data_IF_706307364696
#
_entry.id   IF_706307364696
#
_cell.length_a   1.000
_cell.length_b   1.000
_cell.length_c   1.000
_cell.angle_alpha   90.00
_cell.angle_beta   90.00
_cell.angle_gamma   90.00
#
_symmetry.space_group_name_H-M   'P 1'
#
loop_
_entity.id
_entity.type
_entity.pdbx_description
1 polymer ?
#
# COMPACT_ATOMS: atom_id res chain seq x y z
N UNK A 1 11.05 5.10 3.67
CA UNK A 1 11.33 3.91 3.02
C UNK A 1 10.88 3.08 4.39
N UNK A 2 10.09 1.78 4.08
CA UNK A 2 9.22 0.73 4.78
C UNK A 2 10.36 -0.08 5.27
N UNK A 3 9.83 -0.85 6.59
CA UNK A 3 10.38 -1.69 6.64
C UNK A 3 10.66 -3.32 5.27
N UNK A 4 9.46 -3.28 4.40
CA UNK A 4 9.10 -3.83 2.87
C UNK A 4 9.42 -2.85 1.88
N UNK A 5 9.92 -3.28 0.87
CA UNK A 5 9.63 -2.64 -0.24
C UNK A 5 8.97 -3.64 -1.25
N UNK A 6 8.51 -2.94 -2.11
CA UNK A 6 7.66 -3.67 -3.16
C UNK A 6 8.97 -3.52 -4.47
N UNK A 7 9.46 -4.53 -5.25
CA UNK A 7 10.14 -4.87 -6.07
C UNK A 7 9.51 -4.01 -7.25
N UNK A 8 10.31 -3.37 -8.32
CA UNK A 8 9.63 -2.60 -9.05
C UNK A 8 8.17 -3.37 -10.54
N UNK A 9 9.54 -4.66 -10.15
CA UNK A 9 8.92 -4.86 -12.04
C UNK A 9 9.37 -6.70 -12.10
N UNK A 10 9.40 -7.33 -10.30
CA UNK A 10 9.94 -8.61 -10.86
C UNK A 10 9.04 -9.84 -10.39
N UNK A 11 8.39 -10.58 -11.24
CA UNK A 11 7.51 -11.57 -10.59
C UNK A 11 8.34 -12.75 -9.79
N UNK A 12 7.55 -13.68 -9.54
CA UNK A 12 8.37 -15.24 -8.75
C UNK A 12 8.35 -15.51 -10.06
N UNK A 13 10.02 -16.36 -9.81
CA UNK A 13 10.16 -17.94 -10.89
C UNK A 13 8.58 -18.36 -11.11
N UNK A 14 8.21 -18.81 -12.16
CA UNK A 14 6.60 -19.62 -12.31
C UNK A 14 5.69 -19.25 -12.70
N UNK A 15 5.55 -17.26 -12.89
CA UNK A 15 4.57 -16.99 -13.00
C UNK A 15 4.55 -16.44 -14.68
N UNK A 16 3.71 -17.42 -15.33
CA UNK A 16 3.80 -17.03 -16.78
C UNK A 16 3.15 -16.10 -16.91
N UNK A 17 2.29 -15.12 -17.08
CA UNK A 17 2.22 -13.96 -17.15
C UNK A 17 3.36 -13.03 -17.77
N UNK A 18 3.26 -12.78 -19.10
CA UNK A 18 4.26 -12.18 -20.27
C UNK A 18 4.36 -10.75 -19.23
N UNK A 19 5.46 -9.63 -19.09
CA UNK A 19 5.87 -8.83 -18.45
C UNK A 19 5.70 -7.94 -20.12
N UNK A 20 4.06 -7.37 -19.45
CA UNK A 20 3.27 -6.47 -19.94
C UNK A 20 4.45 -5.16 -19.29
N UNK A 21 5.02 -4.28 -20.51
CA UNK A 21 5.58 -3.28 -20.02
C UNK A 21 5.05 -1.92 -18.84
N UNK A 22 4.16 -2.62 -18.40
CA UNK A 22 3.54 -2.29 -17.30
C UNK A 22 3.94 -2.38 -15.76
N UNK A 23 3.88 -4.13 -15.81
CA UNK A 23 4.94 -4.58 -14.88
C UNK A 23 3.44 -4.40 -13.29
N UNK A 24 2.36 -4.05 -13.41
CA UNK A 24 1.45 -4.15 -12.59
C UNK A 24 1.16 -6.13 -12.53
N UNK A 25 0.55 -6.54 -11.46
CA UNK A 25 -0.65 -7.93 -11.52
C UNK A 25 -1.68 -7.47 -12.38
N UNK A 26 -2.25 -8.05 -13.11
CA UNK A 26 -3.55 -7.88 -13.44
C UNK A 26 -4.36 -8.61 -13.21
N UNK A 27 -4.03 -9.33 -11.67
CA UNK A 27 -5.15 -9.75 -10.85
C UNK A 27 -4.68 -9.69 -9.84
N UNK A 28 -5.65 -9.78 -8.65
CA UNK A 28 -5.34 -9.89 -7.08
C UNK A 28 -5.09 -11.08 -6.95
N UNK A 29 -3.95 -11.70 -5.61
CA UNK A 29 -3.36 -13.20 -5.68
C UNK A 29 -2.53 -13.23 -4.90
N UNK A 30 -1.74 -14.75 -4.79
CA UNK A 30 -0.84 -14.73 -3.35
C UNK A 30 0.07 -15.21 -4.28
N UNK A 31 1.32 -14.40 -3.91
CA UNK A 31 2.87 -14.31 -4.32
C UNK A 31 2.48 -13.55 -6.06
N UNK A 32 1.99 -12.62 -6.10
CA UNK A 32 1.91 -11.66 -7.09
C UNK A 32 3.12 -10.75 -7.78
N UNK A 33 3.98 -10.65 -6.43
CA UNK A 33 4.80 -9.82 -6.25
C UNK A 33 5.74 -9.65 -5.81
N UNK A 34 6.85 -9.63 -5.62
CA UNK A 34 7.93 -9.81 -5.15
C UNK A 34 8.11 -8.66 -3.44
N UNK A 35 8.53 -8.88 -2.56
CA UNK A 35 8.93 -8.36 -1.41
C UNK A 35 10.25 -8.38 -0.82
N UNK A 36 11.10 -7.38 -0.66
CA UNK A 36 12.48 -7.51 -0.31
C UNK A 36 11.91 -6.68 0.59
N UNK A 37 13.94 -6.88 1.84
CA UNK A 37 14.17 -5.54 2.88
C UNK A 37 13.46 -4.18 2.90
N UNK A 38 13.03 -3.18 3.36
CA UNK A 38 13.31 -1.63 3.04
C UNK A 38 14.34 -1.39 3.68
N UNK A 39 14.72 -0.06 3.57
CA UNK A 39 15.54 0.52 4.34
C UNK A 39 15.11 0.91 5.93
N UNK A 40 13.95 0.80 6.38
CA UNK A 40 13.45 0.79 7.51
C UNK A 40 13.20 2.24 8.61
N UNK A 41 13.29 3.56 7.46
CA UNK A 41 12.48 4.24 7.77
C UNK A 41 11.09 4.42 8.38
N UNK A 42 10.04 3.84 7.91
CA UNK A 42 8.75 3.69 7.56
C UNK A 42 8.33 2.35 8.65
N UNK A 43 7.52 2.06 9.97
CA UNK A 43 7.30 1.17 10.73
C UNK A 43 6.54 0.31 10.73
N UNK A 44 5.89 -0.66 9.94
CA UNK A 44 4.60 -0.96 10.23
C UNK A 44 4.20 -0.67 9.05
N UNK A 45 4.64 -0.45 7.62
CA UNK A 45 4.23 0.10 6.69
C UNK A 45 4.66 -0.75 5.14
N UNK A 46 4.08 -0.75 4.28
CA UNK A 46 4.61 -1.02 3.44
C UNK A 46 4.39 -0.06 1.91
N UNK A 47 5.30 0.47 1.10
CA UNK A 47 5.00 1.69 0.37
C UNK A 47 4.88 1.43 -0.90
N UNK A 48 4.48 1.93 -1.66
CA UNK A 48 4.21 1.55 -3.45
C UNK A 48 4.48 2.92 -3.96
N UNK A 49 5.17 3.71 -4.91
CA UNK A 49 4.90 4.65 -5.60
C UNK A 49 4.62 4.82 -6.84
N UNK A 50 4.33 5.80 -7.36
CA UNK A 50 3.61 6.34 -8.87
C UNK A 50 2.19 4.99 -8.57
N UNK A 51 1.53 5.40 -7.78
CA UNK A 51 0.45 4.32 -7.37
C UNK A 51 -0.87 4.28 -8.49
N UNK A 52 -1.11 5.37 -8.78
CA UNK A 52 -2.28 5.58 -9.09
C UNK A 52 -1.86 5.39 -11.24
N UNK A 53 -0.85 6.29 -11.15
CA UNK A 53 -0.37 6.56 -12.73
C UNK A 53 -0.42 5.15 -13.37
N UNK A 54 0.08 4.07 -12.54
CA UNK A 54 0.66 2.43 -12.86
C UNK A 54 -0.60 1.38 -12.31
N UNK A 55 -1.88 1.96 -12.33
CA UNK A 55 -2.27 1.14 -11.60
C UNK A 55 -1.93 -0.18 -10.90
N UNK A 56 -1.36 0.49 -9.52
CA UNK A 56 -0.72 -0.69 -8.60
C UNK A 56 -1.38 -1.22 -7.83
N UNK A 57 -3.42 -0.99 -7.75
CA UNK A 57 -3.87 -1.37 -6.87
C UNK A 57 -3.94 -2.62 -6.27
N UNK A 58 -4.29 -3.54 -7.43
CA UNK A 58 -3.75 -5.03 -7.52
C UNK A 58 -2.82 -5.58 -6.80
N UNK A 59 -1.45 -5.18 -6.83
CA UNK A 59 -0.54 -5.27 -6.26
C UNK A 59 -0.33 -5.02 -4.87
N UNK A 60 -0.99 -4.17 -4.36
CA UNK A 60 -1.04 -3.25 -2.79
C UNK A 60 -2.26 -4.50 -1.76
N UNK A 61 -2.73 -4.21 -2.66
CA UNK A 61 -4.47 -5.53 -1.96
C UNK A 61 -3.78 -6.64 -1.86
N UNK A 62 -2.91 -6.92 -2.93
CA UNK A 62 -2.73 -8.87 -2.44
C UNK A 62 -1.40 -8.67 -1.67
N UNK A 63 -0.75 -7.90 -1.45
CA UNK A 63 0.11 -7.78 -0.60
C UNK A 63 0.14 -7.57 1.19
N UNK A 64 -1.33 -6.55 1.41
CA UNK A 64 -1.65 -6.63 2.66
C UNK A 64 -2.78 -7.49 3.17
N UNK A 65 -3.19 -7.99 1.86
CA UNK A 65 -3.83 -8.99 2.53
C UNK A 65 -3.07 -10.46 2.63
N UNK A 66 -2.03 -10.91 2.45
CA UNK A 66 -1.16 -11.65 2.85
C UNK A 66 -0.44 -11.04 4.36
N UNK A 67 -0.39 -10.01 4.05
CA UNK A 67 0.53 -8.99 5.24
C UNK A 67 -0.56 -8.22 6.20
N UNK A 68 -1.68 -8.81 6.81
CA UNK A 68 -2.69 -7.71 7.09
C UNK A 68 -2.31 -6.80 8.65
N UNK A 69 -1.25 -7.05 9.11
CA UNK A 69 -0.33 -6.83 10.33
C UNK A 69 0.34 -5.60 9.49
N UNK A 70 0.77 -4.99 8.67
CA UNK A 70 1.46 -3.99 7.62
C UNK A 70 -0.04 -2.65 7.52
N UNK A 71 0.13 -1.93 7.13
CA UNK A 71 -0.60 -0.46 6.47
C UNK A 71 0.26 -0.67 5.02
N UNK A 72 -0.69 -0.52 4.35
CA UNK A 72 -0.42 -0.55 2.82
C UNK A 72 -0.63 1.18 2.16
N UNK A 73 0.45 1.73 1.69
CA UNK A 73 0.25 3.27 1.47
C UNK A 73 0.76 3.38 -0.34
N UNK A 74 0.24 3.65 -0.64
CA UNK A 74 0.43 4.18 -2.25
C UNK A 74 0.26 5.90 -2.90
N UNK A 75 1.32 6.03 -2.63
CA UNK A 75 1.95 7.43 -3.09
C UNK A 75 1.71 7.55 -4.73
N UNK A 76 1.01 8.73 -4.74
CA UNK A 76 0.86 9.49 -5.95
C UNK A 76 1.80 10.41 -6.72
N UNK A 77 2.06 10.85 -7.88
CA UNK A 77 3.19 11.80 -8.25
C UNK A 77 2.85 12.96 -8.01
N UNK A 78 4.11 13.66 -7.58
CA UNK A 78 3.87 14.88 -7.14
C UNK A 78 3.42 14.99 -5.68
N UNK A 79 3.63 13.76 -4.66
CA UNK A 79 2.93 14.04 -3.32
C UNK A 79 3.96 13.48 -2.78
N UNK A 80 3.86 13.60 -1.24
CA UNK A 80 4.86 13.32 -0.40
C UNK A 80 4.11 12.99 0.98
N UNK A 81 4.41 11.60 1.48
CA UNK A 81 4.19 10.97 3.27
C UNK A 81 4.99 11.78 3.77
N UNK A 82 5.01 12.83 4.80
CA UNK A 82 5.79 13.08 5.87
C UNK A 82 5.08 12.11 7.22
N UNK A 83 6.38 12.29 7.54
CA UNK A 83 6.08 11.38 9.19
C UNK A 83 6.54 12.66 10.17
N UNK A 84 5.96 12.71 11.00
CA UNK A 84 6.21 13.54 12.08
C UNK A 84 6.97 12.72 13.34
N UNK A 85 6.83 14.16 14.24
CA UNK A 85 7.95 13.02 15.57
C UNK A 85 6.95 12.49 16.31
N UNK A 86 6.10 12.77 16.63
CA UNK A 86 4.74 12.01 17.28
C UNK A 86 4.18 11.13 16.38
N UNK A 87 4.68 10.40 14.96
CA UNK A 87 4.26 9.46 14.14
C UNK A 87 3.09 9.73 13.61
N UNK A 88 2.63 10.87 13.49
CA UNK A 88 1.80 11.18 12.34
C UNK A 88 2.50 11.23 11.35
N UNK A 89 1.15 10.85 10.09
CA UNK A 89 1.28 11.41 8.60
C UNK A 89 1.32 12.55 8.04
N UNK A 90 1.47 13.48 7.82
CA UNK A 90 1.36 14.44 6.79
C UNK A 90 1.19 13.92 5.15
N UNK A 91 0.22 14.54 4.91
CA UNK A 91 0.32 14.49 3.32
C UNK A 91 0.55 15.68 2.55
N UNK A 92 1.73 16.16 1.73
CA UNK A 92 2.06 17.38 1.07
C UNK A 92 2.11 16.76 -0.21
N UNK A 93 2.06 18.27 -0.93
CA UNK A 93 2.01 18.08 -2.49
C UNK A 93 0.67 18.40 -3.44
N UNK A 94 0.64 18.02 -4.49
CA UNK A 94 -0.06 18.32 -5.67
C UNK A 94 -1.57 16.92 -5.54
N UNK A 95 -1.40 15.79 -5.00
CA UNK A 95 -2.20 14.72 -5.45
C UNK A 95 -2.87 13.99 -3.82
N UNK A 96 -2.79 13.01 -3.71
CA UNK A 96 -3.30 12.08 -2.81
C UNK A 96 -2.11 10.72 -2.20
N UNK A 97 -2.64 10.28 -1.61
CA UNK A 97 -1.89 8.71 -0.65
C UNK A 97 -3.07 8.16 -0.54
N UNK A 98 -2.72 6.93 -0.98
CA UNK A 98 -4.15 5.83 -0.61
C UNK A 98 -3.63 4.80 0.66
N UNK A 99 -4.78 4.81 1.55
CA UNK A 99 -4.18 4.24 2.58
C UNK A 99 -4.58 2.42 3.22
N UNK A 100 -4.11 2.14 2.69
CA UNK A 100 -5.02 0.51 3.06
C UNK A 100 -4.85 -0.43 4.07
N UNK A 101 -5.87 -0.48 5.23
CA UNK A 101 -5.42 -1.28 6.22
C UNK A 101 -6.56 -2.31 6.49
N UNK A 102 -5.75 -3.44 6.56
CA UNK A 102 -6.59 -4.80 6.95
C UNK A 102 -6.29 -5.30 8.35
N UNK A 103 -5.70 -4.85 9.56
CA UNK A 103 -4.92 -4.98 10.47
C UNK A 103 -6.32 -5.15 11.00
N UNK A 104 -7.60 -5.06 11.21
CA UNK A 104 -9.26 -5.30 11.35
C UNK A 104 -9.91 -6.03 10.68
N UNK A 105 -9.22 -6.54 9.66
CA UNK A 105 -10.27 -7.04 8.51
C UNK A 105 -10.49 -8.46 8.74
N UNK A 106 -11.57 -9.19 8.13
CA UNK A 106 -10.97 -10.43 8.37
C UNK A 106 -10.78 -11.39 7.05
N UNK A 107 -9.74 -11.89 6.74
CA UNK A 107 -9.00 -12.44 5.63
C UNK A 107 -9.01 -13.76 5.57
N UNK A 108 -8.96 -14.49 4.43
CA UNK A 108 -8.91 -15.22 3.95
C UNK A 108 -7.43 -16.12 4.38
N UNK A 109 -7.74 -17.54 4.87
CA UNK A 109 -6.61 -18.27 5.39
C UNK A 109 -5.12 -18.32 4.57
N UNK A 110 -4.39 -18.42 5.39
CA UNK A 110 -2.95 -18.85 4.62
C UNK A 110 -2.83 -19.93 3.65
N UNK A 111 -3.72 -20.62 3.90
CA UNK A 111 -3.82 -22.10 2.56
C UNK A 111 -5.14 -22.31 1.81
N UNK A 112 -5.63 -20.70 1.80
CA UNK A 112 -6.72 -20.74 1.00
C UNK A 112 -5.79 -20.41 -0.59
N UNK A 113 -6.71 -21.15 -1.52
CA UNK A 113 -6.01 -20.54 -2.60
C UNK A 113 -6.51 -19.22 -3.32
N UNK A 114 -7.55 -18.63 -3.10
CA UNK A 114 -7.51 -17.37 -3.56
C UNK A 114 -7.55 -16.34 -2.30
N UNK A 115 -7.39 -14.92 -2.28
CA UNK A 115 -6.71 -14.30 -1.65
C UNK A 115 -8.69 -13.35 -1.22
N UNK A 116 -8.87 -13.14 0.00
CA UNK A 116 -10.02 -11.88 -0.25
C UNK A 116 -10.02 -11.60 1.07
N UNK A 117 -10.55 -10.29 1.31
CA UNK A 117 -10.66 -9.62 2.41
C UNK A 117 -12.34 -9.20 2.74
N UNK A 118 -12.47 -9.24 4.08
CA UNK A 118 -14.29 -8.59 4.90
C UNK A 118 -13.52 -7.31 5.67
N UNK A 119 -14.03 -6.19 5.37
CA UNK A 119 -13.72 -5.21 6.62
C UNK A 119 -12.68 -4.37 6.84
N UNK A 120 -11.84 -4.28 4.97
CA UNK A 120 -10.28 -3.84 4.76
C UNK A 120 -11.10 -1.78 4.85
N UNK A 121 -10.61 -1.26 5.78
CA UNK A 121 -10.43 0.47 5.57
C UNK A 121 -9.39 0.71 4.07
N UNK A 122 -9.96 1.51 2.94
CA UNK A 122 -9.15 2.22 2.66
C UNK A 122 -9.44 3.66 2.27
N UNK A 123 -8.93 4.86 2.72
CA UNK A 123 -8.73 5.72 2.75
C UNK A 123 -8.01 6.24 1.68
N UNK A 124 -8.46 7.59 0.91
CA UNK A 124 -7.88 8.27 0.12
C UNK A 124 -7.70 9.62 1.00
N UNK A 125 -6.34 10.12 0.86
CA UNK A 125 -5.78 11.09 1.71
C UNK A 125 -5.44 12.16 0.89
N UNK A 126 -5.95 13.29 0.58
CA UNK A 126 -5.08 14.45 -0.46
C UNK A 126 -4.27 15.50 0.32
N UNK A 127 -3.54 16.17 -0.38
CA UNK A 127 -2.49 16.68 0.55
C UNK A 127 -3.53 18.16 1.06
N UNK A 128 -2.42 18.20 2.39
CA UNK A 128 -2.64 18.93 3.69
C UNK A 128 -3.89 17.98 4.15
N UNK A 129 -4.20 16.18 3.84
CA UNK A 129 -4.50 15.39 4.79
C UNK A 129 -3.77 15.26 6.37
N UNK A 130 -3.94 14.58 7.46
CA UNK A 130 -3.13 14.12 8.21
C UNK A 130 -3.32 12.34 8.67
N UNK A 131 -2.83 11.40 8.95
CA UNK A 131 -2.96 10.38 9.42
C UNK A 131 -2.39 9.62 10.34
N UNK A 132 -3.34 8.88 11.31
CA UNK A 132 -2.23 8.59 12.54
C UNK A 132 -2.78 6.76 12.65
N UNK A 133 -1.47 6.26 12.37
CA UNK A 133 -1.29 5.08 12.18
C UNK A 133 -1.65 3.92 12.62
N UNK A 134 -1.47 4.22 14.27
CA UNK A 134 -1.63 4.01 15.69
C UNK A 134 -3.17 3.05 15.42
N UNK A 135 -4.19 4.75 15.29
CA UNK A 135 -5.47 4.40 15.37
C UNK A 135 -6.47 4.46 13.98
N UNK A 136 -5.36 4.61 13.06
CA UNK A 136 -6.30 4.45 11.81
C UNK A 136 -6.98 5.29 11.73
N UNK A 137 -6.75 6.90 12.20
CA UNK A 137 -7.84 8.02 12.06
C UNK A 137 -7.20 8.98 10.89
N UNK A 138 -8.02 9.63 10.54
CA UNK A 138 -7.48 10.52 9.24
C UNK A 138 -8.51 12.17 9.81
N UNK A 139 -7.38 12.67 9.56
CA UNK A 139 -8.12 14.27 9.04
C UNK A 139 -8.03 14.96 8.12
N UNK A 140 -9.18 15.38 6.98
CA UNK A 140 -9.27 15.89 5.91
C UNK A 140 -9.05 17.35 5.88
N UNK A 141 -8.11 17.81 5.06
CA UNK A 141 -8.14 19.13 5.08
C UNK A 141 -9.58 20.09 4.86
N UNK A 142 -9.53 21.07 6.11
CA UNK A 142 -11.11 22.16 5.71
C UNK A 142 -10.84 22.49 4.94
N UNK A 143 -11.94 22.47 3.87
CA UNK A 143 -12.33 23.35 2.25
C UNK A 143 -11.81 24.90 2.78
N UNK A 144 -10.86 24.79 1.64
CA UNK A 144 -10.74 26.76 1.87
C UNK A 144 -12.12 27.30 0.68
#
# INVERSE_FOLDING_TARGET
MSDSMLTGNQFFPGMTESADSGNTPKRIGRHVIEIVPGFGFLHGAIVDQHFITRARANRLFSVIMERPSLIGVGINEGTALQVNPDGRWQILGASAVIVFDARHATVTSKNAPLLGAFGMNVSVLPAGSTFDPQSGKATLPSGG
#
